data_IF_985485382805
#
_entry.id   IF_985485382805
#
_cell.length_a   1.000
_cell.length_b   1.000
_cell.length_c   1.000
_cell.angle_alpha   90.00
_cell.angle_beta   90.00
_cell.angle_gamma   90.00
#
_symmetry.space_group_name_H-M   'P 1'
#
loop_
_entity.id
_entity.type
_entity.pdbx_description
1 polymer ?
#
# COMPACT_ATOMS: atom_id res chain seq x y z
N UNK A 1 20.55 27.74 14.78
CA UNK A 1 19.88 27.66 13.30
C UNK A 1 19.98 26.33 13.00
N UNK A 2 21.11 25.24 13.50
CA UNK A 2 21.28 23.95 13.55
C UNK A 2 20.41 22.96 14.13
N UNK A 3 20.26 23.35 15.60
CA UNK A 3 18.98 22.83 16.08
C UNK A 3 17.51 22.94 15.26
N UNK A 4 16.77 23.84 14.61
CA UNK A 4 16.51 24.14 13.64
C UNK A 4 15.84 22.86 12.00
N UNK A 5 17.44 23.37 11.87
CA UNK A 5 17.62 22.23 10.26
C UNK A 5 17.70 20.67 10.85
N UNK A 6 18.34 19.93 12.05
CA UNK A 6 17.56 19.12 12.98
C UNK A 6 16.51 18.38 13.35
N UNK A 7 15.56 19.83 13.42
CA UNK A 7 13.84 19.28 13.96
C UNK A 7 13.38 18.76 12.49
N UNK A 8 13.68 19.87 11.35
CA UNK A 8 13.07 19.35 10.11
C UNK A 8 13.56 18.36 9.30
N UNK A 9 14.79 17.56 9.67
CA UNK A 9 14.98 16.68 9.09
C UNK A 9 14.52 15.76 9.59
N UNK A 10 14.54 15.38 11.36
CA UNK A 10 13.65 14.51 11.77
C UNK A 10 12.71 14.33 11.74
N UNK A 11 11.96 15.25 11.39
CA UNK A 11 10.11 15.38 11.01
C UNK A 11 9.94 14.82 9.39
N UNK A 12 10.89 15.09 8.52
CA UNK A 12 10.91 14.54 7.27
C UNK A 12 11.10 13.27 7.32
N UNK A 13 12.11 12.60 8.18
CA UNK A 13 12.01 11.22 8.17
C UNK A 13 11.11 10.42 8.65
N UNK A 14 10.55 10.75 9.69
CA UNK A 14 9.33 10.48 10.01
C UNK A 14 8.51 9.88 9.18
N UNK A 15 7.80 11.34 8.56
CA UNK A 15 7.10 11.56 7.42
C UNK A 15 7.17 10.04 6.41
N UNK A 16 8.40 9.97 6.02
CA UNK A 16 8.53 9.65 4.93
C UNK A 16 8.68 8.00 5.19
N UNK A 17 9.00 7.34 6.63
CA UNK A 17 9.13 6.33 7.15
C UNK A 17 7.59 5.84 7.42
N UNK A 18 6.34 6.63 7.72
CA UNK A 18 5.32 6.12 8.02
C UNK A 18 4.33 6.10 7.32
N UNK A 19 4.78 7.21 5.47
CA UNK A 19 4.30 6.68 4.57
C UNK A 19 4.52 5.02 3.96
N UNK A 20 6.21 4.76 4.36
CA UNK A 20 6.23 3.88 3.46
C UNK A 20 5.52 2.68 4.59
N UNK A 21 4.93 2.41 6.18
CA UNK A 21 4.63 1.57 6.95
C UNK A 21 3.24 1.50 6.17
N UNK A 22 2.36 3.16 5.79
CA UNK A 22 1.43 3.24 5.15
C UNK A 22 1.25 2.36 3.81
N UNK A 23 1.57 1.99 3.21
CA UNK A 23 2.04 1.52 1.96
C UNK A 23 2.22 0.06 2.18
N UNK A 24 2.96 -0.45 3.54
CA UNK A 24 3.09 -1.84 3.64
C UNK A 24 2.37 -2.59 4.08
N UNK A 25 1.31 -1.64 5.06
CA UNK A 25 0.49 -2.61 5.67
C UNK A 25 -0.75 -2.40 4.47
N UNK A 26 -0.99 -1.75 4.03
CA UNK A 26 -2.19 -1.41 2.37
C UNK A 26 -2.45 -2.78 1.56
N UNK A 27 -0.53 -2.98 1.22
CA UNK A 27 -0.14 -4.25 0.41
C UNK A 27 -0.33 -5.48 1.26
N UNK A 28 -0.08 -5.19 2.30
CA UNK A 28 -0.68 -6.86 2.86
C UNK A 28 -2.34 -6.80 3.20
N UNK A 29 -2.89 -5.31 3.17
CA UNK A 29 -4.62 -5.32 3.90
C UNK A 29 -5.04 -6.50 2.29
N UNK A 30 -4.52 -5.82 0.87
CA UNK A 30 -4.73 -6.46 -0.29
C UNK A 30 -5.54 -7.90 -0.65
N UNK A 31 -4.62 -8.56 0.00
CA UNK A 31 -4.59 -9.82 -0.19
C UNK A 31 -5.59 -10.71 0.86
N UNK A 32 -6.37 -9.98 1.77
CA UNK A 32 -7.31 -10.39 2.42
C UNK A 32 -8.66 -9.75 1.80
N UNK A 33 -8.55 -8.60 0.81
CA UNK A 33 -10.09 -8.25 -0.29
C UNK A 33 -10.60 -9.18 -0.62
N UNK A 34 -11.49 -9.44 -0.67
CA UNK A 34 -12.17 -10.03 -1.78
C UNK A 34 -11.62 -9.26 -3.51
N UNK A 35 -11.32 -9.71 -4.22
CA UNK A 35 -11.06 -10.07 -5.64
C UNK A 35 -12.36 -9.28 -6.76
N UNK A 36 -12.77 -8.03 -6.74
CA UNK A 36 -14.12 -7.87 -7.23
C UNK A 36 -14.15 -9.05 -8.85
N UNK A 37 -15.06 -9.99 -8.92
CA UNK A 37 -15.34 -10.79 -10.04
C UNK A 37 -14.70 -12.10 -10.20
N UNK A 38 -14.60 -12.68 -8.92
CA UNK A 38 -14.45 -13.86 -8.60
C UNK A 38 -15.79 -14.30 -8.20
N UNK A 39 -16.59 -14.99 -8.74
CA UNK A 39 -18.21 -15.07 -9.02
C UNK A 39 -17.93 -16.83 -8.83
N UNK A 40 -16.44 -17.18 -8.23
CA UNK A 40 -16.72 -18.53 -8.31
C UNK A 40 -17.66 -19.03 -6.86
N UNK A 41 -18.93 -18.93 -7.16
CA UNK A 41 -20.31 -19.57 -5.96
C UNK A 41 -19.76 -20.92 -6.30
N UNK A 42 -19.51 -22.28 -5.29
CA UNK A 42 -19.01 -23.25 -5.38
C UNK A 42 -20.12 -23.58 -5.61
N UNK A 43 -20.43 -24.44 -7.20
CA UNK A 43 -21.55 -24.71 -7.52
C UNK A 43 -22.58 -25.91 -6.00
N UNK A 44 -23.53 -26.12 -6.31
CA UNK A 44 -24.46 -27.06 -5.11
C UNK A 44 -23.61 -28.13 -5.01
N UNK A 45 -23.25 -28.90 -6.12
CA UNK A 45 -22.15 -30.27 -5.82
C UNK A 45 -21.28 -29.75 -5.23
N UNK A 46 -20.67 -28.94 -5.50
CA UNK A 46 -19.48 -28.69 -4.70
C UNK A 46 -19.36 -28.56 -2.94
N UNK A 47 -20.61 -27.72 -3.00
CA UNK A 47 -20.93 -27.97 -1.59
C UNK A 47 -21.16 -29.27 -0.84
N UNK A 48 -21.79 -29.71 -1.81
CA UNK A 48 -22.73 -31.56 -1.28
C UNK A 48 -21.38 -31.60 -1.29
N UNK A 49 -20.61 -32.24 -2.07
CA UNK A 49 -19.28 -33.49 -2.34
C UNK A 49 -18.29 -32.55 -0.82
N UNK A 50 -18.46 -31.52 -0.76
CA UNK A 50 -17.05 -31.07 0.74
C UNK A 50 -18.03 -31.05 1.92
N UNK A 51 -18.99 -31.59 2.04
CA UNK A 51 -19.91 -32.01 3.00
C UNK A 51 -20.20 -33.18 3.54
N UNK A 52 -20.26 -33.80 2.43
CA UNK A 52 -19.68 -35.61 2.36
C UNK A 52 -18.68 -35.71 2.69
N UNK A 53 -17.52 -35.47 2.09
CA UNK A 53 -16.27 -35.22 2.11
C UNK A 53 -15.81 -35.03 4.17
N UNK A 54 -16.64 -34.31 4.33
CA UNK A 54 -16.31 -33.89 5.88
C UNK A 54 -17.28 -34.88 7.05
N UNK A 55 -18.02 -35.99 6.05
CA UNK A 55 -19.07 -36.90 7.75
C UNK A 55 -17.99 -37.96 7.51
N UNK A 56 -17.42 -38.46 6.36
CA UNK A 56 -16.81 -40.09 6.02
C UNK A 56 -15.10 -39.32 6.66
N UNK A 57 -14.72 -38.70 6.81
CA UNK A 57 -13.47 -38.90 7.36
C UNK A 57 -12.99 -38.45 8.22
N UNK A 58 -14.03 -38.60 9.42
CA UNK A 58 -13.21 -37.66 10.71
C UNK A 58 -12.28 -36.52 10.77
N UNK A 59 -12.67 -35.58 9.91
CA UNK A 59 -11.94 -34.56 9.63
C UNK A 59 -11.42 -33.67 10.89
N UNK A 60 -10.18 -33.58 11.32
CA UNK A 60 -9.74 -32.67 12.43
C UNK A 60 -9.67 -31.59 11.30
N UNK A 61 -10.38 -31.23 11.00
CA UNK A 61 -10.94 -29.27 10.95
C UNK A 61 -8.97 -28.62 10.99
N UNK A 62 -8.84 -28.89 9.89
CA UNK A 62 -7.60 -27.67 9.98
C UNK A 62 -8.14 -26.42 9.41
N UNK A 63 -8.76 -25.99 10.79
CA UNK A 63 -9.56 -24.80 10.72
C UNK A 63 -8.56 -23.40 9.72
N UNK A 64 -9.53 -23.56 8.29
CA UNK A 64 -8.20 -22.91 7.62
C UNK A 64 -8.68 -21.14 8.25
N UNK A 65 -7.47 -20.40 9.06
CA UNK A 65 -7.04 -19.50 9.57
C UNK A 65 -7.62 -18.69 8.23
N UNK A 66 -8.76 -17.99 8.66
CA UNK A 66 -9.61 -16.77 7.49
C UNK A 66 -8.68 -15.77 8.06
N UNK A 67 -7.69 -15.73 7.68
CA UNK A 67 -6.92 -14.06 7.86
C UNK A 67 -7.67 -12.60 7.94
N UNK A 68 -8.07 -12.07 8.44
CA UNK A 68 -8.57 -10.90 8.28
C UNK A 68 -8.02 -9.70 8.43
N UNK A 69 -7.94 -8.69 7.66
CA UNK A 69 -7.68 -7.88 7.73
C UNK A 69 -7.70 -6.81 8.98
N UNK A 70 -6.54 -6.63 9.82
CA UNK A 70 -7.32 -5.92 10.75
C UNK A 70 -7.30 -4.22 10.67
N UNK A 71 -8.54 -3.55 11.59
CA UNK A 71 -8.99 -2.44 11.71
C UNK A 71 -7.85 -1.60 11.62
N UNK A 72 -6.61 -1.07 11.83
CA UNK A 72 -5.54 -0.67 10.96
C UNK A 72 -5.02 -0.76 10.19
N UNK A 73 -4.76 -1.82 9.91
CA UNK A 73 -4.83 -2.25 7.68
C UNK A 73 -5.78 -1.76 6.62
N UNK A 74 -6.80 -1.36 7.53
CA UNK A 74 -8.17 -1.10 6.40
C UNK A 74 -8.11 0.49 6.53
N UNK A 75 -7.80 1.04 7.57
CA UNK A 75 -7.32 2.57 7.62
C UNK A 75 -5.95 2.66 7.05
N UNK A 76 -4.98 2.03 6.75
CA UNK A 76 -4.15 2.64 6.56
C UNK A 76 -4.05 1.99 4.75
N UNK A 77 -5.04 1.12 4.50
CA UNK A 77 -5.34 1.11 3.06
C UNK A 77 -6.05 2.16 2.08
N UNK A 78 -6.90 2.53 2.89
CA UNK A 78 -7.91 3.84 2.44
C UNK A 78 -7.06 5.05 2.65
N UNK A 79 -5.97 5.46 3.53
CA UNK A 79 -4.94 6.61 3.65
C UNK A 79 -4.00 6.32 2.36
N UNK A 80 -3.70 4.77 2.17
CA UNK A 80 -2.79 4.43 0.92
C UNK A 80 -3.58 5.01 -0.34
N UNK A 81 -4.83 4.72 -0.47
CA UNK A 81 -5.48 5.05 -2.00
C UNK A 81 -5.00 6.78 -1.88
N UNK A 82 -5.96 7.16 -0.50
CA UNK A 82 -5.60 8.72 -0.98
C UNK A 82 -4.21 9.74 -1.21
N UNK A 83 -3.15 8.81 -0.41
CA UNK A 83 -1.88 9.25 -1.04
C UNK A 83 -1.32 8.79 -2.34
N UNK A 84 -2.23 7.89 -2.94
CA UNK A 84 -1.97 7.89 -4.33
C UNK A 84 -2.40 8.83 -5.40
N UNK A 85 -3.93 9.29 -5.05
CA UNK A 85 -4.39 10.15 -5.42
C UNK A 85 -3.42 11.72 -5.61
N UNK A 86 -3.39 12.08 -4.51
CA UNK A 86 -2.09 13.37 -4.25
C UNK A 86 -1.13 13.32 -5.24
N UNK A 87 -0.51 11.93 -5.68
CA UNK A 87 0.16 11.96 -6.89
C UNK A 87 -0.32 12.36 -8.00
N UNK A 88 -0.28 13.94 -8.61
CA UNK A 88 -0.74 14.68 -9.93
C UNK A 88 0.54 15.15 -10.74
N UNK A 89 0.31 15.58 -11.50
CA UNK A 89 1.54 16.01 -12.98
C UNK A 89 2.42 17.16 -12.32
N UNK A 90 1.82 17.76 -10.79
CA UNK A 90 2.51 18.52 -9.89
C UNK A 90 3.47 18.12 -9.11
N UNK A 91 3.69 17.31 -9.17
CA UNK A 91 4.41 16.09 -8.56
C UNK A 91 5.78 15.27 -9.10
N UNK A 92 5.19 14.70 -10.37
CA UNK A 92 6.19 14.42 -11.20
C UNK A 92 5.64 13.93 -12.68
N UNK A 93 6.18 13.80 -13.63
CA UNK A 93 5.65 13.58 -15.50
C UNK A 93 4.84 12.84 -15.58
N UNK A 94 5.13 11.80 -14.99
CA UNK A 94 4.03 10.60 -14.73
C UNK A 94 3.90 9.35 -13.79
N UNK A 95 2.37 10.71 -13.53
CA UNK A 95 1.84 10.21 -12.22
C UNK A 95 1.44 9.00 -11.97
N UNK A 96 0.72 8.42 -13.40
CA UNK A 96 0.37 6.88 -13.54
C UNK A 96 1.54 5.86 -13.08
N UNK A 97 2.71 5.92 -14.05
CA UNK A 97 3.74 5.17 -13.73
C UNK A 97 4.11 5.07 -11.89
N UNK A 98 4.28 6.54 -11.53
CA UNK A 98 4.74 6.41 -10.30
C UNK A 98 3.77 5.65 -9.11
N UNK A 99 2.15 5.89 -9.50
CA UNK A 99 1.55 5.35 -8.60
C UNK A 99 1.70 3.72 -8.69
N UNK A 100 1.98 3.33 -10.18
CA UNK A 100 2.17 2.17 -10.23
C UNK A 100 3.11 1.40 -9.55
N UNK A 101 3.86 1.97 -9.56
CA UNK A 101 5.71 1.38 -8.69
C UNK A 101 5.24 1.64 -6.91
N UNK A 102 4.84 2.54 -6.76
CA UNK A 102 4.72 2.63 -5.24
C UNK A 102 3.79 1.33 -4.64
N UNK A 103 2.68 1.14 -5.78
CA UNK A 103 1.44 -0.02 -5.81
C UNK A 103 2.50 -0.99 -5.65
N UNK A 104 2.91 -1.99 -6.98
CA UNK A 104 3.98 -2.50 -6.38
C UNK A 104 4.46 -2.63 -5.57
N UNK A 105 5.31 -2.18 -5.31
CA UNK A 105 6.39 -2.13 -3.99
C UNK A 105 5.51 -2.43 -2.26
N UNK A 106 4.16 -2.27 -2.36
CA UNK A 106 3.53 -2.61 -1.18
C UNK A 106 2.79 -3.68 -1.31
N UNK A 107 2.88 -3.97 -2.22
CA UNK A 107 2.62 -5.48 -2.78
C UNK A 107 3.75 -6.28 -2.68
N UNK A 108 4.88 -6.60 -1.65
CA UNK A 108 6.33 -6.72 -1.56
C UNK A 108 7.04 -7.32 -2.90
N UNK A 109 6.71 -6.85 -4.36
CA UNK A 109 7.12 -6.83 -5.48
C UNK A 109 9.04 -6.69 -5.06
N UNK A 110 9.90 -6.59 -5.65
CA UNK A 110 11.33 -6.37 -5.59
C UNK A 110 10.95 -5.50 -6.79
N UNK A 111 12.40 -4.57 -6.68
CA UNK A 111 13.09 -4.16 -7.72
C UNK A 111 13.39 -4.53 -8.67
N UNK A 112 13.83 -5.43 -8.82
CA UNK A 112 14.07 -6.57 -10.05
C UNK A 112 12.73 -6.88 -10.90
N UNK A 113 11.76 -7.61 -9.90
CA UNK A 113 10.59 -7.94 -10.73
C UNK A 113 9.93 -6.74 -11.23
N UNK A 114 9.49 -5.53 -10.54
CA UNK A 114 8.77 -3.88 -11.14
C UNK A 114 9.40 -4.36 -12.31
N UNK A 115 11.00 -3.98 -12.54
CA UNK A 115 12.04 -3.32 -13.52
C UNK A 115 11.51 -4.40 -14.67
N UNK A 116 11.45 -5.60 -14.33
CA UNK A 116 10.57 -6.54 -15.44
C UNK A 116 9.58 -6.26 -16.53
N UNK A 117 8.75 -6.18 -15.34
CA UNK A 117 7.49 -5.99 -15.73
C UNK A 117 7.08 -4.92 -16.31
N UNK A 118 7.66 -3.49 -15.86
CA UNK A 118 7.66 -2.14 -16.40
C UNK A 118 8.43 -1.72 -17.55
N UNK A 119 9.33 -2.69 -17.91
CA UNK A 119 10.53 -2.64 -18.90
C UNK A 119 11.24 -1.79 -18.22
N UNK A 120 11.90 -1.38 -17.57
CA UNK A 120 12.72 -0.73 -16.89
C UNK A 120 14.08 -1.06 -16.19
N UNK A 121 15.30 -0.99 -15.94
CA UNK A 121 16.16 -1.35 -15.47
C UNK A 121 16.02 -1.01 -13.67
N UNK A 122 16.50 -2.07 -12.83
CA UNK A 122 16.44 -2.06 -11.66
C UNK A 122 16.83 -0.64 -10.55
N UNK A 123 17.55 -0.08 -10.83
CA UNK A 123 18.24 0.77 -10.77
C UNK A 123 16.98 2.22 -10.97
N UNK A 124 16.89 2.85 -12.12
CA UNK A 124 16.08 3.39 -13.15
C UNK A 124 14.67 3.40 -11.55
N UNK A 125 14.14 2.59 -11.36
CA UNK A 125 13.14 1.76 -10.51
C UNK A 125 13.08 2.23 -9.82
N UNK A 126 14.16 2.27 -8.77
CA UNK A 126 14.75 2.17 -7.40
C UNK A 126 14.39 3.77 -7.44
N UNK A 127 15.67 5.00 -8.11
CA UNK A 127 15.50 6.12 -8.28
C UNK A 127 13.91 6.70 -8.30
N UNK A 128 13.17 6.16 -8.77
CA UNK A 128 11.75 6.64 -9.53
C UNK A 128 10.67 6.65 -7.73
N UNK A 129 11.08 5.88 -7.28
CA UNK A 129 10.52 5.23 -6.07
C UNK A 129 10.82 6.08 -5.19
N UNK A 130 12.46 6.61 -4.69
CA UNK A 130 12.46 7.24 -3.65
C UNK A 130 12.41 8.69 -4.16
N UNK A 131 12.07 9.10 -5.38
CA UNK A 131 12.05 10.34 -5.44
C UNK A 131 10.70 10.63 -5.24
N UNK A 132 9.58 9.98 -6.05
CA UNK A 132 8.57 9.87 -5.09
C UNK A 132 8.13 10.14 -4.27
N UNK A 133 8.78 9.20 -2.87
CA UNK A 133 8.39 9.14 -1.77
C UNK A 133 8.98 10.32 -1.18
N UNK A 134 9.90 11.31 -1.60
CA UNK A 134 10.77 12.39 -1.34
C UNK A 134 9.37 13.62 -1.25
N UNK A 135 9.05 13.74 -2.53
CA UNK A 135 8.02 14.58 -2.95
C UNK A 135 6.91 14.12 -2.52
N UNK A 136 6.55 13.07 -2.10
CA UNK A 136 5.16 12.65 -1.47
C UNK A 136 5.23 13.40 -0.41
N UNK A 137 6.61 13.17 0.36
CA UNK A 137 6.97 13.66 1.78
C UNK A 137 6.56 15.19 2.12
N UNK A 138 7.22 15.73 1.07
CA UNK A 138 7.61 17.25 0.84
C UNK A 138 5.96 17.65 0.48
N UNK A 139 5.55 17.31 -0.17
CA UNK A 139 3.58 17.80 -0.07
C UNK A 139 3.10 17.84 1.08
N UNK A 140 3.10 16.57 1.97
CA UNK A 140 2.62 16.77 3.09
C UNK A 140 2.85 17.33 4.39
N UNK A 141 4.42 17.42 4.52
CA UNK A 141 4.94 18.50 5.36
C UNK A 141 4.21 19.92 4.55
N UNK A 142 4.55 20.47 3.39
CA UNK A 142 3.89 21.77 3.17
C UNK A 142 2.72 22.15 3.49
N UNK A 143 1.71 20.99 3.36
CA UNK A 143 0.18 20.86 2.85
C UNK A 143 -0.18 21.47 4.99
N UNK A 144 0.34 20.35 5.61
CA UNK A 144 0.39 20.52 7.51
C UNK A 144 0.95 21.78 7.61
N UNK A 145 1.92 22.53 7.31
CA UNK A 145 2.42 23.79 8.08
C UNK A 145 1.38 24.73 7.37
N UNK A 146 0.61 24.32 5.81
CA UNK A 146 -0.22 25.59 5.43
C UNK A 146 -1.78 25.29 6.02
N UNK A 147 -2.18 24.46 6.87
CA UNK A 147 -3.29 24.27 7.47
C UNK A 147 -3.44 24.92 9.14
N UNK A 148 -1.75 25.06 9.50
CA UNK A 148 -1.66 25.38 10.81
C UNK A 148 -1.23 26.63 10.73
N UNK A 149 -1.50 27.27 9.58
CA UNK A 149 -0.75 28.79 9.26
C UNK A 149 -2.38 29.35 9.18
N UNK A 150 -3.00 28.55 8.41
CA UNK A 150 -4.22 28.94 8.35
C UNK A 150 -5.70 29.09 9.58
N UNK A 151 -5.03 28.40 10.49
CA UNK A 151 -5.68 28.08 12.05
C UNK A 151 -5.44 29.43 13.01
N UNK A 152 -4.00 30.13 12.96
CA UNK A 152 -3.85 31.27 13.44
C UNK A 152 -4.04 32.53 13.24
N UNK A 153 -4.89 32.32 11.71
CA UNK A 153 -5.01 34.00 11.38
C UNK A 153 -6.47 34.15 11.66
#
# INVERSE_FOLDING_TARGET
MLSKIEHNLNQYLKVRENIVLIFSDAGSCERFLKKPGNKNVPSMYQLIETSYLRSEHGYWDKTKLKLRATPRQLTNYETAIDLLLMIDESICDDPLLMRKILWLRATRNSFTSIGKYLVYHRTTIKRMYENVLDKLSNKIIRESVDIINKKFI
#
